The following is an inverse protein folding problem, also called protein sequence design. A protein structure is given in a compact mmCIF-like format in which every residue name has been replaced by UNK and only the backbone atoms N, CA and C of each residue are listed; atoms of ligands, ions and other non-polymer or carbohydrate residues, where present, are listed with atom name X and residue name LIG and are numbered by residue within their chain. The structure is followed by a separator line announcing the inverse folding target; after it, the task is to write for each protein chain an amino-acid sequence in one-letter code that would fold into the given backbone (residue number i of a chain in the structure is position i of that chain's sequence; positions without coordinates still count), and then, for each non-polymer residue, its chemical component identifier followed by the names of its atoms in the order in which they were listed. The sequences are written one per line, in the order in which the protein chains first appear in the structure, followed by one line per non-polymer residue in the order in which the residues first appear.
data_IF_892007797229
#
_entry.id   IF_892007797229
#
_cell.length_a   1.000
_cell.length_b   1.000
_cell.length_c   1.000
_cell.angle_alpha   90.00
_cell.angle_beta   90.00
_cell.angle_gamma   90.00
#
_symmetry.space_group_name_H-M   'P 1'
#
loop_
_entity.id
_entity.type
_entity.pdbx_description
1 polymer ?
#
# COMPACT_ATOMS: atom_id res chain seq x y z
N UNK A 1 -68.67 25.62 -8.69
CA UNK A 1 -67.65 24.53 -9.57
C UNK A 1 -67.26 23.12 -8.98
N UNK A 2 -68.30 22.08 -9.02
CA UNK A 2 -68.16 20.86 -8.20
C UNK A 2 -66.61 19.60 -8.59
N UNK A 3 -66.48 18.94 -7.85
CA UNK A 3 -65.34 18.05 -7.71
C UNK A 3 -66.25 16.89 -8.84
N UNK A 4 -65.52 16.11 -9.13
CA UNK A 4 -65.72 14.52 -10.20
C UNK A 4 -64.89 13.84 -10.26
N UNK A 5 -64.01 13.09 -9.82
CA UNK A 5 -64.20 11.68 -9.33
C UNK A 5 -64.43 11.01 -10.38
N UNK A 6 -63.03 9.82 -10.38
CA UNK A 6 -63.25 8.25 -10.92
C UNK A 6 -63.24 7.71 -12.15
N UNK A 7 -62.82 6.68 -13.09
CA UNK A 7 -63.33 5.50 -13.49
C UNK A 7 -61.74 4.59 -13.18
N UNK A 8 -62.15 3.66 -12.81
CA UNK A 8 -61.59 2.08 -12.58
C UNK A 8 -62.04 1.68 -13.96
N UNK A 9 -61.64 1.10 -15.13
CA UNK A 9 -62.26 -0.49 -15.81
C UNK A 9 -60.73 -0.86 -16.19
N UNK A 10 -61.01 -2.20 -16.27
CA UNK A 10 -61.91 -3.78 -15.72
C UNK A 10 -60.47 -4.97 -15.75
N UNK A 11 -61.11 -5.77 -14.79
CA UNK A 11 -60.36 -6.92 -15.53
C UNK A 11 -61.15 -7.58 -16.60
N UNK A 12 -60.61 -8.55 -17.50
CA UNK A 12 -61.21 -9.41 -17.87
C UNK A 12 -60.62 -10.77 -17.82
N UNK A 13 -60.82 -11.76 -17.17
CA UNK A 13 -60.74 -13.36 -17.16
C UNK A 13 -61.19 -13.86 -17.61
N UNK A 14 -60.44 -14.44 -18.95
CA UNK A 14 -61.67 -15.82 -19.44
C UNK A 14 -60.54 -16.60 -19.99
N UNK A 15 -60.81 -18.29 -19.86
CA UNK A 15 -59.98 -19.42 -19.49
C UNK A 15 -60.14 -20.43 -21.27
N UNK A 16 -59.63 -20.75 -21.01
CA UNK A 16 -59.36 -22.15 -22.05
C UNK A 16 -57.65 -22.43 -22.87
N UNK A 17 -56.97 -22.99 -22.36
CA UNK A 17 -56.17 -24.45 -23.66
C UNK A 17 -55.92 -24.03 -24.80
N UNK A 18 -55.55 -22.89 -25.97
CA UNK A 18 -54.81 -24.54 -26.38
C UNK A 18 -53.34 -23.58 -27.05
N UNK A 19 -52.57 -24.41 -27.66
CA UNK A 19 -51.08 -24.28 -28.06
C UNK A 19 -50.99 -23.77 -28.62
N UNK A 20 -50.28 -22.60 -29.37
CA UNK A 20 -49.63 -22.25 -30.53
C UNK A 20 -48.19 -22.13 -30.95
N UNK A 21 -48.36 -23.04 -32.05
CA UNK A 21 -46.89 -23.17 -32.37
C UNK A 21 -46.33 -22.14 -32.84
N UNK A 22 -44.86 -22.63 -32.46
CA UNK A 22 -43.56 -21.55 -33.39
C UNK A 22 -44.00 -20.86 -34.28
N UNK A 23 -43.98 -18.96 -34.02
CA UNK A 23 -43.75 -18.05 -34.74
C UNK A 23 -42.27 -17.29 -34.01
N UNK A 24 -41.37 -17.23 -34.29
CA UNK A 24 -39.92 -16.48 -34.36
C UNK A 24 -40.12 -15.14 -34.50
N UNK A 25 -40.41 -14.55 -33.50
CA UNK A 25 -40.02 -13.16 -33.44
C UNK A 25 -39.11 -12.44 -33.97
N UNK A 26 -38.33 -11.63 -34.62
CA UNK A 26 -37.01 -11.03 -34.56
C UNK A 26 -37.20 -10.01 -33.74
N UNK A 27 -36.09 -10.08 -33.09
CA UNK A 27 -35.52 -9.54 -32.02
C UNK A 27 -34.89 -8.21 -32.83
N UNK A 28 -35.22 -6.98 -32.74
CA UNK A 28 -35.15 -5.70 -32.80
C UNK A 28 -33.03 -5.60 -32.43
N UNK A 29 -32.39 -5.44 -33.49
CA UNK A 29 -30.81 -5.43 -33.23
C UNK A 29 -30.69 -4.45 -32.31
N UNK A 30 -29.38 -5.13 -31.31
CA UNK A 30 -28.90 -4.45 -29.80
C UNK A 30 -28.54 -2.71 -30.33
N UNK A 31 -29.45 -1.98 -29.76
CA UNK A 31 -28.56 -0.34 -30.38
C UNK A 31 -27.41 -0.24 -29.77
N UNK A 32 -26.46 -0.01 -30.31
CA UNK A 32 -24.90 0.30 -30.26
C UNK A 32 -25.23 1.78 -29.09
N UNK A 33 -24.65 1.41 -28.19
CA UNK A 33 -24.43 2.38 -27.18
C UNK A 33 -23.56 3.40 -27.83
N UNK A 34 -23.71 4.90 -28.54
CA UNK A 34 -22.52 5.55 -28.92
C UNK A 34 -21.37 5.57 -27.99
N UNK A 35 -20.77 5.51 -27.92
CA UNK A 35 -19.22 6.02 -27.38
C UNK A 35 -19.52 7.39 -27.40
N UNK A 36 -18.82 8.02 -26.17
CA UNK A 36 -18.90 9.06 -26.09
C UNK A 36 -17.41 9.56 -27.21
N UNK A 37 -17.58 10.77 -27.69
CA UNK A 37 -16.11 11.25 -28.11
C UNK A 37 -15.19 11.11 -27.57
N UNK A 38 -13.32 10.69 -28.07
CA UNK A 38 -12.76 10.90 -26.85
C UNK A 38 -12.35 12.37 -27.04
N UNK A 39 -12.01 12.85 -25.74
CA UNK A 39 -11.22 14.14 -25.17
C UNK A 39 -10.29 14.20 -26.25
N UNK A 40 -10.27 15.30 -26.81
CA UNK A 40 -8.74 16.09 -27.19
C UNK A 40 -7.61 15.65 -26.83
N UNK A 41 -6.40 15.34 -27.42
CA UNK A 41 -5.21 15.35 -26.80
C UNK A 41 -4.75 16.19 -26.18
N UNK A 42 -5.40 17.43 -26.63
CA UNK A 42 -4.88 18.84 -25.72
C UNK A 42 -5.55 19.07 -24.35
N UNK A 43 -6.76 18.55 -24.08
CA UNK A 43 -7.38 18.72 -22.45
C UNK A 43 -6.72 17.57 -21.56
N UNK A 44 -6.65 16.30 -22.32
CA UNK A 44 -5.54 15.28 -21.96
C UNK A 44 -4.43 15.56 -21.29
N UNK A 45 -3.94 16.22 -19.94
CA UNK A 45 -2.08 16.32 -19.22
C UNK A 45 -2.30 14.64 -18.94
N UNK A 46 -1.18 14.38 -19.80
CA UNK A 46 -0.55 13.00 -19.53
C UNK A 46 -0.42 13.00 -17.99
N UNK A 47 -0.77 11.69 -17.24
CA UNK A 47 -0.40 11.72 -15.82
C UNK A 47 0.61 11.32 -15.65
N UNK A 48 1.75 11.54 -14.50
CA UNK A 48 2.98 11.21 -14.49
C UNK A 48 3.55 9.70 -14.68
N UNK A 49 4.61 9.75 -15.44
CA UNK A 49 4.96 8.23 -15.91
C UNK A 49 5.48 7.62 -14.24
N UNK A 50 4.84 6.67 -13.64
CA UNK A 50 5.70 6.00 -12.50
C UNK A 50 6.96 5.05 -13.26
N UNK A 51 8.15 5.72 -13.08
CA UNK A 51 9.56 5.55 -13.44
C UNK A 51 10.24 4.65 -12.36
N UNK A 52 10.08 2.99 -12.07
CA UNK A 52 10.88 2.66 -10.99
C UNK A 52 12.07 2.71 -10.97
N UNK A 53 12.95 3.32 -11.02
CA UNK A 53 14.28 3.72 -11.64
C UNK A 53 14.35 4.57 -10.45
N UNK A 54 13.49 5.58 -10.20
CA UNK A 54 13.53 6.90 -9.10
C UNK A 54 13.23 5.97 -7.43
N UNK A 55 12.62 4.83 -7.86
CA UNK A 55 11.89 4.34 -6.60
C UNK A 55 12.66 2.85 -6.32
N UNK A 56 14.25 2.75 -6.39
CA UNK A 56 14.79 1.54 -6.25
C UNK A 56 14.28 0.40 -7.05
N UNK A 57 13.59 0.01 -7.96
CA UNK A 57 12.80 -0.64 -8.58
C UNK A 57 11.51 -0.96 -8.14
N UNK A 58 11.15 -0.04 -7.17
CA UNK A 58 9.44 -0.36 -6.46
C UNK A 58 8.59 0.43 -7.28
N UNK A 59 7.52 -0.34 -7.86
CA UNK A 59 6.64 -0.10 -8.55
C UNK A 59 5.53 0.51 -7.56
N UNK A 60 4.79 1.49 -7.67
CA UNK A 60 3.73 2.21 -7.46
C UNK A 60 2.48 1.27 -7.80
N UNK A 61 1.57 0.81 -6.90
CA UNK A 61 0.42 -0.15 -7.41
C UNK A 61 -1.05 1.09 -7.09
N UNK A 62 -1.24 1.76 -6.81
CA UNK A 62 -1.93 2.76 -6.84
C UNK A 62 -1.05 4.44 -8.34
N UNK A 63 -2.02 4.22 -9.55
CA UNK A 63 -1.23 5.47 -10.06
C UNK A 63 -1.57 6.47 -9.29
N UNK A 64 -0.71 7.82 -9.63
CA UNK A 64 -1.11 9.33 -8.71
C UNK A 64 -2.06 9.59 -9.33
N UNK A 65 -3.67 9.84 -9.32
CA UNK A 65 -4.57 10.94 -9.20
C UNK A 65 -4.24 12.88 -8.66
N UNK A 66 -4.44 13.50 -9.59
CA UNK A 66 -4.42 15.17 -9.01
C UNK A 66 -5.19 15.10 -8.07
N UNK A 67 -5.20 15.88 -7.11
CA UNK A 67 -5.67 16.13 -5.80
C UNK A 67 -6.13 14.95 -5.02
N UNK A 68 -5.14 13.71 -5.27
CA UNK A 68 -5.36 12.76 -4.16
C UNK A 68 -3.75 12.79 -3.42
N UNK A 69 -3.97 12.97 -2.22
CA UNK A 69 -2.78 13.16 -1.38
C UNK A 69 -2.97 11.86 -0.23
N UNK A 70 -1.92 11.12 -0.71
CA UNK A 70 -1.50 9.49 -0.28
C UNK A 70 -1.01 10.09 1.76
N UNK A 71 -1.73 9.24 2.58
CA UNK A 71 -1.55 9.50 3.62
C UNK A 71 -1.34 8.20 4.94
N UNK A 72 -0.38 8.21 5.86
CA UNK A 72 0.13 7.67 6.95
C UNK A 72 -0.44 7.68 8.19
N UNK A 73 -0.80 6.74 9.23
CA UNK A 73 -0.70 7.38 10.94
C UNK A 73 0.22 6.27 10.86
N UNK A 74 1.41 6.73 11.71
CA UNK A 74 2.16 5.97 12.25
C UNK A 74 2.47 6.11 13.59
N UNK A 75 4.21 5.39 14.59
CA UNK A 75 4.29 5.98 15.50
C UNK A 75 5.53 5.82 15.48
N UNK A 76 6.83 6.77 15.14
CA UNK A 76 7.74 6.84 14.89
C UNK A 76 9.29 6.57 16.04
N UNK A 77 9.92 5.61 15.91
CA UNK A 77 11.05 4.81 16.71
C UNK A 77 12.66 5.75 16.41
N UNK A 78 13.26 6.52 16.84
CA UNK A 78 14.06 7.50 16.82
C UNK A 78 15.61 6.32 17.47
N UNK A 79 16.15 5.49 16.61
CA UNK A 79 17.35 4.54 16.93
C UNK A 79 18.34 5.31 17.01
N UNK A 80 18.91 5.58 18.10
CA UNK A 80 20.51 6.16 17.97
C UNK A 80 21.51 5.25 17.26
N UNK A 81 22.30 5.40 16.74
CA UNK A 81 23.52 4.62 15.89
C UNK A 81 24.70 4.30 16.75
N UNK A 82 24.48 4.56 18.46
CA UNK A 82 25.24 4.22 19.50
C UNK A 82 24.43 3.38 20.38
N UNK A 83 22.91 2.80 20.61
CA UNK A 83 22.31 2.01 20.79
C UNK A 83 22.97 0.38 20.64
N UNK A 84 22.32 -0.53 21.66
CA UNK A 84 23.03 -1.65 21.22
C UNK A 84 21.47 -2.29 20.03
N UNK A 85 20.70 -1.53 20.46
CA UNK A 85 19.67 -2.42 19.19
C UNK A 85 19.94 -1.94 17.82
N UNK A 86 20.71 -0.68 17.40
CA UNK A 86 20.91 -0.61 16.52
C UNK A 86 22.34 -1.28 16.20
N UNK A 87 23.26 -1.81 16.55
CA UNK A 87 24.17 -2.58 16.73
C UNK A 87 23.50 -4.32 16.16
N UNK A 88 22.76 -4.41 17.28
CA UNK A 88 22.11 -5.74 17.17
C UNK A 88 21.39 -5.90 15.93
N UNK A 89 20.43 -4.38 15.46
CA UNK A 89 20.08 -4.73 13.85
C UNK A 89 21.00 -4.80 12.67
N UNK A 90 21.79 -4.17 12.97
CA UNK A 90 23.13 -4.16 11.69
C UNK A 90 23.67 -5.35 11.52
N UNK A 91 24.07 -6.35 12.61
CA UNK A 91 24.69 -7.41 12.54
C UNK A 91 23.35 -8.59 12.27
N UNK A 92 22.44 -8.30 12.64
CA UNK A 92 20.97 -9.22 12.15
C UNK A 92 20.65 -9.27 10.47
N UNK A 93 20.98 -7.69 10.00
CA UNK A 93 20.56 -7.61 8.67
C UNK A 93 22.37 -7.87 8.27
N UNK A 94 23.33 -7.75 8.26
CA UNK A 94 24.14 -8.83 8.28
C UNK A 94 24.40 -10.10 7.40
N UNK A 95 23.70 -10.72 9.34
CA UNK A 95 24.00 -12.24 8.60
C UNK A 95 23.03 -12.47 7.83
N UNK A 96 21.55 -11.53 7.84
CA UNK A 96 20.31 -11.81 6.91
C UNK A 96 20.86 -11.41 5.13
N UNK A 97 22.33 -10.41 4.99
CA UNK A 97 22.64 -10.14 3.33
C UNK A 97 23.06 -11.56 2.78
N UNK A 98 23.75 -12.04 3.96
CA UNK A 98 24.34 -13.71 3.70
C UNK A 98 23.95 -14.55 2.94
N UNK A 99 22.35 -14.61 3.22
CA UNK A 99 21.30 -15.50 2.54
C UNK A 99 20.35 -14.61 1.62
N UNK A 100 20.52 -13.54 1.55
CA UNK A 100 19.93 -12.79 0.48
C UNK A 100 20.20 -11.68 0.19
N UNK A 101 21.97 -11.40 -0.34
CA UNK A 101 22.66 -10.37 -0.57
C UNK A 101 21.64 -9.39 -1.23
N UNK A 102 20.59 -9.26 -1.74
CA UNK A 102 19.70 -8.50 -2.45
C UNK A 102 18.62 -7.68 -1.13
N UNK A 103 19.13 -8.01 0.18
CA UNK A 103 18.42 -7.23 0.99
C UNK A 103 18.76 -5.82 1.11
N UNK A 104 17.70 -5.22 1.19
CA UNK A 104 18.01 -3.53 1.49
C UNK A 104 17.89 -2.94 2.79
N UNK A 105 18.39 -2.39 3.10
CA UNK A 105 18.20 -1.57 4.69
C UNK A 105 16.87 -0.49 4.44
N UNK A 106 16.27 -0.37 5.43
CA UNK A 106 15.07 1.07 5.46
C UNK A 106 15.73 2.13 5.67
N UNK A 107 16.94 2.47 6.08
CA UNK A 107 17.41 3.65 6.66
C UNK A 107 18.32 3.83 5.41
N UNK A 108 18.15 4.96 4.82
CA UNK A 108 19.20 5.75 4.04
C UNK A 108 20.64 6.00 4.65
N UNK A 109 21.79 5.61 4.78
CA UNK A 109 22.98 6.47 4.24
C UNK A 109 22.79 7.64 3.72
N UNK A 110 22.21 8.58 4.10
CA UNK A 110 22.17 9.49 3.83
C UNK A 110 23.17 10.86 3.62
N UNK A 111 24.05 10.86 2.53
CA UNK A 111 25.59 11.40 2.99
C UNK A 111 25.29 12.62 3.45
N UNK A 112 24.55 13.58 2.98
CA UNK A 112 24.16 14.61 3.26
C UNK A 112 23.95 14.81 4.64
N UNK A 113 23.42 14.21 5.68
CA UNK A 113 23.10 13.77 7.18
C UNK A 113 24.10 13.61 7.66
N UNK A 114 24.62 14.11 8.98
CA UNK A 114 25.50 13.90 10.20
C UNK A 114 25.70 12.67 10.26
N UNK A 115 26.66 11.77 10.40
CA UNK A 115 27.26 10.48 10.36
C UNK A 115 26.27 10.24 11.91
N UNK A 116 26.21 11.34 12.79
CA UNK A 116 25.64 10.63 14.32
C UNK A 116 24.20 10.80 14.09
N UNK A 117 23.22 11.00 13.47
CA UNK A 117 22.29 11.10 13.41
C UNK A 117 21.18 9.92 13.31
N UNK A 118 20.19 9.83 14.62
CA UNK A 118 19.43 8.92 14.74
C UNK A 118 18.97 8.23 13.33
N UNK A 119 18.65 7.00 13.33
CA UNK A 119 17.54 6.18 12.36
C UNK A 119 16.00 6.53 12.71
N UNK A 120 15.49 6.23 11.18
CA UNK A 120 13.86 6.94 11.87
C UNK A 120 13.59 5.38 11.67
N UNK A 121 12.48 4.44 12.46
CA UNK A 121 12.06 3.57 11.96
C UNK A 121 10.74 3.73 12.42
N UNK A 122 9.54 3.29 11.78
CA UNK A 122 7.78 3.31 12.45
C UNK A 122 7.15 1.99 12.44
N UNK A 123 6.36 2.41 13.37
CA UNK A 123 5.04 1.01 13.69
C UNK A 123 3.82 1.93 12.80
N UNK A 124 3.40 1.58 11.88
CA UNK A 124 1.89 1.59 11.32
C UNK A 124 0.77 1.38 11.88
N UNK A 125 -0.03 2.15 12.24
CA UNK A 125 -1.10 2.74 12.47
C UNK A 125 -2.33 2.16 12.10
N UNK A 126 -2.10 2.73 10.42
CA UNK A 126 -3.13 2.79 9.38
C UNK A 126 -2.34 1.85 8.21
N UNK A 127 -3.33 1.42 7.33
CA UNK A 127 -3.24 1.66 6.02
C UNK A 127 -2.33 2.59 5.46
N UNK A 128 -1.83 2.43 4.04
CA UNK A 128 -2.34 3.87 3.40
C UNK A 128 -3.38 4.55 2.99
N UNK A 129 -3.72 5.47 3.29
CA UNK A 129 -5.00 6.39 3.07
C UNK A 129 -4.53 6.98 2.36
N UNK A 130 -5.70 7.65 1.44
CA UNK A 130 -5.90 8.30 0.24
C UNK A 130 -6.88 9.62 0.17
N UNK A 131 -6.54 10.90 0.88
CA UNK A 131 -7.29 11.82 1.20
C UNK A 131 -7.59 12.99 0.01
N UNK A 132 -8.83 13.66 -0.60
CA UNK A 132 -9.00 14.51 -0.96
C UNK A 132 -8.28 15.54 -0.52
N UNK A 133 -7.97 17.08 -0.63
CA UNK A 133 -7.29 18.42 -0.36
C UNK A 133 -7.83 19.06 0.51
N UNK A 134 -9.51 18.98 0.51
CA UNK A 134 -10.41 19.27 1.97
C UNK A 134 -10.54 18.30 2.90
N UNK A 135 -9.70 17.05 2.36
CA UNK A 135 -10.13 16.32 3.62
C UNK A 135 -8.78 16.31 4.69
N UNK A 136 -7.60 16.91 4.04
CA UNK A 136 -6.53 16.80 4.68
C UNK A 136 -6.68 17.58 6.06
N UNK A 137 -7.43 18.42 6.70
CA UNK A 137 -7.28 19.37 8.09
C UNK A 137 -8.52 18.94 9.04
N UNK A 138 -9.21 17.99 8.43
CA UNK A 138 -10.08 17.24 9.07
C UNK A 138 -9.72 16.26 9.46
N UNK A 139 -9.08 15.33 8.81
CA UNK A 139 -8.03 14.23 8.83
C UNK A 139 -6.73 14.72 10.13
N UNK A 140 -5.76 15.40 10.17
CA UNK A 140 -5.07 15.86 11.24
C UNK A 140 -5.43 16.42 12.04
N UNK A 141 -6.89 17.36 12.25
CA UNK A 141 -7.11 17.26 13.41
C UNK A 141 -7.93 16.00 14.38
N UNK A 142 -8.60 15.12 13.57
CA UNK A 142 -8.57 13.77 14.27
C UNK A 142 -7.76 12.66 14.51
N UNK A 143 -6.20 13.12 13.78
CA UNK A 143 -5.73 12.35 14.81
C UNK A 143 -4.96 13.17 15.77
N UNK A 144 -4.87 14.43 16.09
CA UNK A 144 -4.60 15.39 17.09
C UNK A 144 -5.62 15.25 18.22
N UNK A 145 -6.92 14.76 18.06
CA UNK A 145 -7.99 14.88 19.05
C UNK A 145 -7.83 13.62 19.43
N UNK A 146 -7.49 12.24 18.79
CA UNK A 146 -6.78 10.82 19.42
C UNK A 146 -5.44 10.90 19.87
N UNK A 147 -4.17 11.80 19.96
CA UNK A 147 -3.08 11.83 20.47
C UNK A 147 -3.93 12.39 22.03
N UNK A 148 -4.81 13.49 22.34
CA UNK A 148 -5.17 14.16 23.58
C UNK A 148 -5.90 12.75 24.91
N UNK A 149 -6.10 11.76 24.32
CA UNK A 149 -7.07 10.96 24.43
C UNK A 149 -6.12 9.36 25.18
N UNK A 150 -5.00 9.73 24.67
CA UNK A 150 -4.40 8.46 25.04
C UNK A 150 -3.00 8.76 25.68
N UNK A 151 -2.43 8.16 26.59
CA UNK A 151 -1.26 8.61 27.12
C UNK A 151 -0.24 7.46 26.64
N UNK A 152 1.16 8.34 26.98
CA UNK A 152 2.60 8.06 26.61
C UNK A 152 2.43 6.53 27.24
N UNK A 153 3.18 5.70 26.13
CA UNK A 153 3.78 4.09 26.84
C UNK A 153 4.51 3.09 26.18
N UNK A 154 5.14 2.89 26.52
CA UNK A 154 5.98 1.40 25.98
C UNK A 154 6.08 0.50 25.39
N UNK A 155 6.48 0.59 24.02
CA UNK A 155 6.68 -0.63 23.52
C UNK A 155 7.98 -1.88 23.81
N UNK A 156 8.22 -2.60 23.54
CA UNK A 156 9.11 -3.69 23.06
C UNK A 156 8.81 -4.49 22.26
N UNK A 157 9.98 -4.62 21.58
CA UNK A 157 10.46 -5.95 20.66
C UNK A 157 10.36 -7.40 21.04
N UNK A 158 9.90 -8.06 20.40
CA UNK A 158 10.10 -9.64 20.72
C UNK A 158 10.78 -10.26 19.98
N UNK A 159 10.56 -10.69 18.39
CA UNK A 159 11.40 -11.47 17.27
C UNK A 159 11.31 -10.53 16.08
N UNK A 160 11.88 -11.02 15.37
CA UNK A 160 12.33 -11.08 13.79
C UNK A 160 10.87 -12.31 13.50
N UNK A 161 10.31 -11.01 11.94
CA UNK A 161 9.62 -11.98 11.54
C UNK A 161 9.57 -11.17 9.90
N UNK A 162 9.00 -12.50 8.80
CA UNK A 162 8.60 -11.97 7.31
C UNK A 162 7.32 -11.08 7.68
N UNK A 163 7.43 -10.28 6.91
CA UNK A 163 5.90 -9.13 6.32
C UNK A 163 6.08 -9.23 4.54
N UNK A 164 4.65 -9.74 4.22
CA UNK A 164 4.66 -8.99 2.73
C UNK A 164 3.50 -8.09 2.53
N UNK A 165 3.63 -7.01 1.30
CA UNK A 165 2.58 -6.24 1.24
C UNK A 165 1.65 -6.66 0.46
N UNK A 166 0.47 -6.18 0.95
CA UNK A 166 -0.86 -6.47 -0.10
C UNK A 166 -0.58 -7.01 -1.10
N UNK A 167 0.00 -6.19 -2.32
CA UNK A 167 -0.02 -6.13 -3.55
C UNK A 167 1.17 -7.79 -4.09
N UNK A 168 1.94 -8.01 -2.93
CA UNK A 168 3.20 -9.57 -2.70
C UNK A 168 3.95 -8.99 -3.90
N UNK A 169 4.47 -7.31 -3.94
CA UNK A 169 5.64 -6.80 -4.93
C UNK A 169 7.00 -6.80 -3.84
N UNK A 170 6.57 -6.90 -2.68
CA UNK A 170 7.70 -6.84 -1.55
C UNK A 170 7.52 -7.73 -0.61
N UNK A 171 8.84 -8.35 -0.26
CA UNK A 171 9.05 -8.74 1.51
C UNK A 171 9.74 -7.26 2.11
N UNK A 172 9.33 -7.77 3.14
CA UNK A 172 10.39 -6.94 4.89
C UNK A 172 10.68 -7.81 5.85
N UNK A 173 12.03 -7.79 5.80
CA UNK A 173 12.43 -8.28 7.36
C UNK A 173 12.11 -7.05 8.16
N UNK A 174 11.17 -7.80 9.57
CA UNK A 174 10.81 -7.29 10.76
C UNK A 174 11.19 -7.08 11.82
N UNK A 175 10.63 -6.37 12.95
CA UNK A 175 11.15 -6.75 14.05
C UNK A 175 9.59 -6.35 15.13
N UNK A 176 9.06 -7.46 15.45
CA UNK A 176 7.62 -7.15 15.79
C UNK A 176 7.47 -6.60 17.10
N UNK A 177 6.39 -6.28 17.55
CA UNK A 177 6.57 -5.82 19.23
C UNK A 177 6.06 -7.18 20.00
N UNK A 178 6.08 -7.17 21.12
CA UNK A 178 5.92 -8.05 21.96
C UNK A 178 4.87 -7.07 23.18
N UNK A 179 5.57 -6.26 23.86
CA UNK A 179 4.68 -5.48 24.96
C UNK A 179 3.86 -3.98 24.31
N UNK A 180 3.07 -3.58 24.20
CA UNK A 180 2.57 -2.23 24.12
C UNK A 180 1.88 -3.08 23.19
N UNK A 181 1.02 -4.00 22.68
CA UNK A 181 0.44 -3.87 21.37
C UNK A 181 -1.30 -3.97 21.89
N UNK A 182 -1.68 -3.52 23.06
CA UNK A 182 -2.86 -2.98 23.70
C UNK A 182 -2.77 -1.59 23.14
N UNK A 183 -1.92 -0.96 23.76
CA UNK A 183 -2.00 0.95 23.54
C UNK A 183 -2.22 0.82 21.92
N UNK A 184 -1.27 0.14 21.11
CA UNK A 184 -1.17 0.09 19.68
C UNK A 184 -2.45 0.11 19.17
N UNK A 185 -3.02 -1.20 19.91
CA UNK A 185 -4.84 -1.75 19.29
C UNK A 185 -5.60 -0.04 19.27
N UNK A 186 -5.44 0.14 20.56
CA UNK A 186 -6.19 1.27 21.38
C UNK A 186 -6.30 2.74 20.19
N UNK A 187 -4.93 2.72 19.31
CA UNK A 187 -4.53 3.92 18.48
C UNK A 187 -5.20 3.82 17.88
N UNK A 188 -5.20 2.37 17.00
CA UNK A 188 -5.11 1.92 15.56
C UNK A 188 -6.82 2.16 15.40
N UNK A 189 -7.57 1.61 16.52
CA UNK A 189 -9.29 1.55 16.47
C UNK A 189 -9.74 3.32 16.77
N UNK A 190 -9.24 3.85 17.39
CA UNK A 190 -9.24 4.98 17.52
C UNK A 190 -9.28 5.83 16.07
N UNK A 191 -8.76 5.49 15.60
CA UNK A 191 -8.48 6.05 13.85
C UNK A 191 -9.39 5.81 13.14
N UNK A 192 -10.31 4.42 12.84
CA UNK A 192 -11.92 4.27 12.75
C UNK A 192 -12.65 4.74 12.28
N UNK A 193 -13.19 5.87 13.30
CA UNK A 193 -14.24 6.96 12.89
C UNK A 193 -13.94 8.19 11.81
N UNK A 194 -12.62 8.25 11.63
CA UNK A 194 -12.03 9.17 11.16
C UNK A 194 -11.52 8.79 9.34
N UNK A 195 -10.85 7.51 9.71
CA UNK A 195 -10.83 6.40 8.27
C UNK A 195 -12.56 6.47 7.95
N UNK A 196 -13.45 5.87 8.61
CA UNK A 196 -14.73 5.92 7.90
C UNK A 196 -15.12 6.90 7.25
N UNK A 197 -15.31 8.24 7.74
CA UNK A 197 -15.59 9.51 7.36
C UNK A 197 -15.14 10.07 5.91
N UNK A 198 -13.99 9.17 5.82
CA UNK A 198 -13.17 9.74 4.36
C UNK A 198 -12.87 8.22 3.71
N UNK A 199 -14.26 7.32 3.86
CA UNK A 199 -14.63 5.67 3.17
C UNK A 199 -13.17 5.07 2.89
N UNK A 200 -12.34 5.14 3.73
CA UNK A 200 -10.89 4.37 3.86
C UNK A 200 -11.05 3.24 4.72
N UNK A 201 -10.28 2.11 4.36
CA UNK A 201 -10.20 1.18 5.07
C UNK A 201 -9.58 1.22 6.56
N UNK A 202 -10.22 0.03 7.73
CA UNK A 202 -9.51 0.25 8.76
C UNK A 202 -8.16 -0.24 8.82
N UNK A 203 -7.35 -0.78 9.72
CA UNK A 203 -6.26 -1.21 9.81
C UNK A 203 -6.64 -2.86 10.09
N UNK A 204 -5.69 -3.58 9.74
CA UNK A 204 -6.14 -5.09 9.71
C UNK A 204 -6.43 -5.91 11.00
N UNK A 205 -7.41 -6.51 10.57
CA UNK A 205 -8.22 -7.08 11.99
C UNK A 205 -7.64 -7.65 12.79
N UNK A 206 -6.52 -8.40 12.74
CA UNK A 206 -5.21 -8.77 13.30
C UNK A 206 -4.26 -8.18 13.34
N UNK A 207 -3.80 -7.17 14.14
CA UNK A 207 -2.66 -6.46 13.56
C UNK A 207 -1.35 -6.96 14.21
N UNK A 208 -0.53 -7.08 13.53
CA UNK A 208 1.12 -7.44 13.78
C UNK A 208 1.63 -5.94 13.36
N UNK A 209 1.83 -5.18 14.85
CA UNK A 209 2.47 -4.45 14.91
C UNK A 209 4.58 -4.81 14.75
N UNK A 210 4.91 -3.53 13.98
CA UNK A 210 6.14 -4.36 13.05
C UNK A 210 7.12 -3.06 13.06
N UNK A 211 8.40 -2.99 13.44
CA UNK A 211 9.04 -2.19 12.53
C UNK A 211 9.66 -2.59 11.68
N UNK A 212 9.55 -2.51 10.38
CA UNK A 212 10.27 -2.95 9.36
C UNK A 212 12.26 -2.26 9.26
N UNK A 213 12.89 -3.38 8.90
CA UNK A 213 14.56 -2.75 9.19
C UNK A 213 14.96 -3.13 7.94
N UNK A 214 14.51 -4.15 7.11
CA UNK A 214 14.94 -3.95 5.62
C UNK A 214 13.92 -4.61 4.67
N UNK A 215 14.37 -5.04 3.41
CA UNK A 215 13.35 -5.56 2.00
C UNK A 215 13.97 -5.54 0.96
N UNK A 216 13.18 -6.76 0.37
CA UNK A 216 13.89 -7.03 -0.99
C UNK A 216 12.37 -7.09 -2.03
N UNK A 217 12.76 -6.86 -3.35
CA UNK A 217 11.67 -6.96 -4.27
C UNK A 217 11.39 -8.46 -4.25
N UNK A 218 9.69 -8.72 -5.13
CA UNK A 218 9.47 -10.42 -4.90
C UNK A 218 9.61 -10.36 -6.20
N UNK A 219 9.59 -11.31 -6.91
CA UNK A 219 9.15 -12.09 -8.11
C UNK A 219 7.71 -11.78 -8.68
N UNK A 220 7.81 -11.27 -9.83
CA UNK A 220 6.58 -10.98 -10.52
C UNK A 220 6.26 -12.31 -11.52
N UNK A 221 5.18 -12.98 -10.45
CA UNK A 221 4.65 -14.15 -11.89
C UNK A 221 3.77 -13.20 -12.89
N UNK A 222 4.48 -12.83 -14.49
CA UNK A 222 4.13 -12.38 -15.41
C UNK A 222 2.91 -12.94 -16.01
N UNK A 223 1.53 -12.27 -15.78
CA UNK A 223 0.62 -12.23 -15.68
C UNK A 223 0.12 -12.14 -17.63
N UNK A 224 0.72 -13.08 -18.54
CA UNK A 224 0.48 -13.31 -19.79
C UNK A 224 -0.31 -12.50 -20.52
N UNK A 225 -0.96 -11.09 -20.43
CA UNK A 225 -1.11 -11.03 -21.54
C UNK A 225 -0.24 -9.70 -22.39
N UNK A 226 1.00 -10.64 -23.62
CA UNK A 226 1.20 -9.73 -24.48
C UNK A 226 -0.24 -9.47 -25.50
N UNK A 227 -0.12 -8.41 -25.86
CA UNK A 227 -1.02 -7.87 -27.33
C UNK A 227 -1.09 -8.48 -28.49
N UNK A 228 -1.81 -9.42 -28.92
CA UNK A 228 -2.24 -9.85 -29.93
C UNK A 228 -2.17 -8.97 -31.13
N UNK A 229 -0.58 -9.00 -32.04
CA UNK A 229 -0.75 -7.97 -32.79
C UNK A 229 -1.36 -8.74 -33.63
N UNK A 230 -2.76 -8.21 -34.53
CA UNK A 230 -3.32 -8.42 -35.61
C UNK A 230 -2.03 -8.16 -36.93
N UNK A 231 -1.85 -8.89 -37.64
CA UNK A 231 -1.31 -8.83 -39.06
C UNK A 231 -2.27 -8.14 -39.98
N UNK A 232 -1.95 -7.12 -40.17
CA UNK A 232 -2.19 -6.50 -41.35
C UNK A 232 -1.28 -6.28 -42.66
N UNK A 233 -1.41 -7.25 -43.54
CA UNK A 233 -0.78 -7.43 -44.44
C UNK A 233 -0.49 -6.53 -45.68
N UNK A 234 0.52 -5.84 -46.06
CA UNK A 234 0.83 -4.75 -47.29
C UNK A 234 2.31 -4.70 -47.36
N UNK A 235 2.95 -5.31 -48.18
CA UNK A 235 4.53 -4.47 -49.28
C UNK A 235 3.61 -3.60 -49.98
N UNK A 236 4.92 -2.65 -50.57
CA UNK A 236 5.83 -3.14 -50.88
C UNK A 236 7.66 -1.84 -51.02
N UNK A 237 8.16 -2.68 -50.39
CA UNK A 237 9.66 -1.50 -51.16
C UNK A 237 10.33 -0.23 -50.25
N UNK A 238 11.55 -0.47 -49.63
CA UNK A 238 12.29 0.36 -49.17
C UNK A 238 13.21 -0.30 -47.99
N UNK A 239 14.90 -0.08 -48.83
CA UNK A 239 15.61 -1.03 -48.06
C UNK A 239 16.55 0.20 -46.99
N UNK A 240 16.25 -0.11 -45.95
CA UNK A 240 16.97 0.35 -44.73
C UNK A 240 17.49 -0.79 -43.81
N UNK A 241 18.49 -1.35 -42.84
CA UNK A 241 18.74 -2.70 -42.45
C UNK A 241 18.37 -1.45 -41.11
N UNK A 242 17.58 -1.65 -40.33
CA UNK A 242 17.50 -1.67 -38.60
C UNK A 242 17.28 -2.52 -37.92
N UNK A 243 18.35 -3.14 -37.49
CA UNK A 243 18.55 -3.90 -36.32
C UNK A 243 17.12 -3.69 -35.29
N UNK A 244 16.75 -4.81 -34.70
CA UNK A 244 15.73 -5.39 -33.81
C UNK A 244 15.84 -4.65 -32.60
N UNK A 245 15.40 -3.38 -32.03
CA UNK A 245 15.94 -2.70 -30.99
C UNK A 245 15.16 -3.28 -29.73
N UNK A 246 16.58 -4.00 -29.05
CA UNK A 246 16.34 -4.87 -27.73
C UNK A 246 16.19 -3.64 -26.95
N UNK A 247 14.95 -2.93 -26.86
CA UNK A 247 14.85 -1.69 -25.36
C UNK A 247 13.85 -2.40 -24.47
N UNK A 248 13.56 -3.65 -24.55
CA UNK A 248 12.71 -4.07 -23.40
C UNK A 248 13.30 -5.07 -22.87
N UNK A 249 14.68 -5.96 -23.01
CA UNK A 249 15.36 -6.30 -21.90
C UNK A 249 16.07 -5.95 -21.01
N UNK A 250 16.74 -4.81 -20.90
CA UNK A 250 17.71 -4.18 -20.13
C UNK A 250 17.55 -3.08 -19.06
N UNK A 251 15.96 -3.22 -18.47
CA UNK A 251 15.12 -2.89 -16.96
C UNK A 251 15.16 -3.57 -15.81
N UNK A 252 15.63 -5.16 -16.15
CA UNK A 252 15.61 -5.99 -15.28
C UNK A 252 16.94 -6.49 -14.14
N UNK A 253 17.92 -5.57 -15.07
CA UNK A 253 18.98 -6.29 -14.02
C UNK A 253 19.94 -5.13 -13.29
N UNK A 254 18.97 -4.17 -12.96
CA UNK A 254 19.32 -3.01 -12.07
C UNK A 254 18.28 -3.42 -10.70
N UNK A 255 17.75 -3.98 -10.51
CA UNK A 255 16.67 -4.31 -8.93
C UNK A 255 16.65 -6.00 -9.00
N UNK A 256 17.28 -6.49 -8.49
CA UNK A 256 16.98 -7.75 -8.45
C UNK A 256 16.29 -8.40 -7.32
N UNK A 257 15.15 -9.31 -7.96
CA UNK A 257 13.91 -9.80 -7.24
C UNK A 257 14.52 -11.41 -6.86
N UNK A 258 13.48 -11.89 -5.92
CA UNK A 258 13.82 -12.82 -4.97
C UNK A 258 12.26 -13.66 -5.05
N UNK A 259 11.96 -14.68 -5.03
CA UNK A 259 10.52 -15.49 -4.85
C UNK A 259 9.96 -15.43 -3.67
N UNK A 260 10.81 -15.51 -2.62
CA UNK A 260 10.46 -15.57 -1.07
C UNK A 260 11.51 -15.25 -0.09
N UNK A 261 11.25 -14.60 1.39
CA UNK A 261 11.96 -14.33 2.48
C UNK A 261 12.73 -15.86 2.61
N UNK A 262 13.49 -16.62 2.16
CA UNK A 262 14.11 -18.28 3.29
C UNK A 262 13.48 -18.23 4.53
N UNK A 263 12.52 -19.26 4.66
CA UNK A 263 12.07 -19.44 6.11
C UNK A 263 13.03 -19.63 6.64
N UNK A 264 14.39 -20.26 7.02
CA UNK A 264 15.39 -20.40 8.01
C UNK A 264 15.81 -19.19 7.79
N UNK A 265 15.88 -18.25 7.24
CA UNK A 265 16.45 -16.68 7.54
C UNK A 265 15.87 -16.02 8.80
N UNK A 266 14.51 -15.92 8.80
CA UNK A 266 13.92 -15.92 10.07
C UNK A 266 14.28 -16.82 11.65
N UNK A 267 14.11 -18.21 11.39
CA UNK A 267 14.16 -18.79 12.32
C UNK A 267 15.51 -18.62 12.85
N UNK A 268 16.86 -18.50 11.88
CA UNK A 268 18.42 -17.96 12.57
C UNK A 268 18.41 -16.57 13.03
N UNK A 269 17.66 -15.87 12.83
CA UNK A 269 17.72 -14.55 13.27
C UNK A 269 17.17 -14.50 14.89
N UNK A 270 16.29 -15.15 14.63
CA UNK A 270 15.39 -15.26 16.34
C UNK A 270 16.61 -16.25 17.01
N UNK A 271 16.82 -17.35 16.57
CA UNK A 271 17.67 -18.20 17.13
C UNK A 271 18.87 -17.55 17.96
N UNK A 272 19.55 -16.46 17.06
CA UNK A 272 20.46 -15.61 17.35
C UNK A 272 20.40 -14.40 18.14
N UNK A 273 19.20 -13.94 17.75
CA UNK A 273 19.47 -12.34 18.57
C UNK A 273 17.82 -11.83 19.44
N UNK A 274 17.11 -13.05 19.16
CA UNK A 274 15.54 -12.34 19.91
C UNK A 274 16.11 -12.48 21.21
N UNK A 275 16.74 -13.37 22.05
CA UNK A 275 16.85 -12.98 23.24
C UNK A 275 17.92 -11.47 23.92
N UNK A 276 18.70 -10.98 23.00
CA UNK A 276 18.84 -10.01 23.01
C UNK A 276 17.88 -8.61 23.08
N UNK A 277 17.12 -8.84 21.77
CA UNK A 277 16.05 -8.24 21.13
C UNK A 277 15.33 -8.05 21.80
N UNK A 278 14.59 -9.36 22.88
CA UNK A 278 13.35 -9.09 23.61
C UNK A 278 14.37 -8.55 25.08
N UNK A 279 14.87 -8.11 25.73
CA UNK A 279 15.79 -7.86 26.57
C UNK A 279 15.22 -6.12 26.60
N UNK A 280 14.58 -5.95 28.16
CA UNK A 280 14.12 -4.46 28.32
C UNK A 280 15.50 -3.08 28.14
N UNK A 281 16.44 -3.62 28.12
CA UNK A 281 17.25 -2.53 27.80
C UNK A 281 17.44 -2.29 26.79
N UNK A 282 17.29 -3.57 25.70
CA UNK A 282 17.71 -3.13 24.25
C UNK A 282 16.30 -3.20 23.34
N UNK A 283 15.50 -3.71 23.39
CA UNK A 283 14.19 -3.52 22.27
C UNK A 283 13.43 -2.82 22.96
N UNK A 284 13.10 -1.84 24.10
CA UNK A 284 11.74 -1.30 24.99
C UNK A 284 12.09 0.06 24.07
N UNK A 285 11.02 0.98 23.76
CA UNK A 285 11.32 2.73 23.71
C UNK A 285 9.68 3.17 23.94
N UNK A 286 10.02 4.13 24.40
CA UNK A 286 9.06 4.98 24.87
C UNK A 286 8.01 5.58 23.96
N UNK A 287 6.89 5.68 24.06
CA UNK A 287 5.78 6.10 22.78
C UNK A 287 5.24 7.35 23.45
N UNK A 288 5.83 8.27 23.17
CA UNK A 288 5.24 9.77 23.36
C UNK A 288 4.21 10.30 22.67
N UNK A 289 4.21 10.31 21.13
CA UNK A 289 3.92 10.68 20.21
C UNK A 289 3.18 10.26 18.77
N UNK A 290 2.15 10.06 18.21
CA UNK A 290 1.92 9.89 17.24
C UNK A 290 1.86 10.92 15.98
N UNK A 291 2.31 9.98 14.56
CA UNK A 291 2.55 10.77 13.84
C UNK A 291 1.42 10.72 12.60
N UNK A 292 1.43 11.47 11.63
CA UNK A 292 0.21 11.82 10.48
C UNK A 292 1.18 11.67 9.07
N UNK A 293 1.71 11.84 8.26
CA UNK A 293 2.08 11.96 6.81
C UNK A 293 1.30 11.94 6.01
N UNK A 294 1.36 13.32 5.24
CA UNK A 294 0.35 13.27 4.33
C UNK A 294 1.11 14.38 3.13
N UNK A 295 1.07 13.23 2.13
CA UNK A 295 2.47 13.34 0.73
C UNK A 295 3.52 13.84 1.29
N UNK A 296 3.95 14.98 1.36
CA UNK A 296 5.26 15.05 1.76
C UNK A 296 5.32 16.36 3.38
N UNK A 297 3.77 16.52 3.25
CA UNK A 297 3.75 16.87 4.82
C UNK A 297 3.99 16.19 6.25
N UNK A 298 4.95 16.29 7.45
CA UNK A 298 4.50 15.49 8.58
C UNK A 298 4.06 16.33 9.55
N UNK A 299 2.96 15.96 10.01
CA UNK A 299 2.79 16.42 11.66
C UNK A 299 2.72 15.35 12.68
N UNK A 300 3.21 15.69 13.90
CA UNK A 300 3.33 14.89 15.29
C UNK A 300 2.93 15.39 16.33
N UNK A 301 2.42 15.02 17.21
CA UNK A 301 1.35 15.35 18.49
C UNK A 301 1.96 14.65 19.54
N UNK A 302 2.04 14.75 20.71
CA UNK A 302 2.63 14.47 22.16
C UNK A 302 1.02 13.67 22.40
N UNK A 303 1.16 12.61 22.97
CA UNK A 303 0.33 11.52 24.04
C UNK A 303 0.19 11.84 25.00
N UNK A 304 -1.21 12.90 25.35
CA UNK A 304 -1.25 13.08 26.80
C UNK A 304 -2.14 12.84 27.57
N UNK A 305 -3.04 11.77 27.59
CA UNK A 305 -3.97 10.96 28.31
C UNK A 305 -5.06 11.84 28.99
N UNK A 306 -5.44 13.08 27.84
CA UNK A 306 -6.48 13.98 29.24
C UNK A 306 -7.45 13.70 28.98
#
# INVERSE_FOLDING_TARGET
MKRCSNLLVTYDSSDDSDSPSFEEREQPPPVKKRKLPSLSSSIVIPGPIDNPSLHQGRIRTTPHVEGQFAAHVYVSLLIRRRSTLYKLMQDAILEAKKIVPTLRELWSRDDNKEPSSPIELHISLSRPVYLRAHQREDFRKAVKALSKGHKPFTVSFATFSELVNDEKTRTFLTIEVGAGYHELTSLSKGLTPALHAIRQKEFYTTPRFHASIAWALLDRLHSGNAPVRDQEDHTPHGTTTSTPEAHSAIALEDFPTIPYLPKMLVSKLNAVFSGDLASPTVGSFDIDQITVKIGKEVSSWSLAGI
#
